data_IF_406105818545
#
_entry.id   IF_406105818545
#
_cell.length_a   1.000
_cell.length_b   1.000
_cell.length_c   1.000
_cell.angle_alpha   90.00
_cell.angle_beta   90.00
_cell.angle_gamma   90.00
#
_symmetry.space_group_name_H-M   'P 1'
#
loop_
_entity.id
_entity.type
_entity.pdbx_description
1 polymer ?
#
# COMPACT_ATOMS: atom_id res chain seq x y z
N UNK A 1 5.99 -9.53 5.26
CA UNK A 1 6.27 -8.21 4.47
C UNK A 1 5.82 -8.79 3.01
N UNK A 2 4.86 -8.04 2.50
CA UNK A 2 4.85 -7.75 1.11
C UNK A 2 5.71 -7.46 -0.01
N UNK A 3 6.43 -7.63 -1.28
CA UNK A 3 6.65 -6.93 -1.79
C UNK A 3 6.53 -7.22 -3.53
N UNK A 4 6.02 -6.01 -4.26
CA UNK A 4 5.80 -6.12 -5.41
C UNK A 4 6.77 -5.22 -6.30
N UNK A 5 7.33 -5.82 -7.64
CA UNK A 5 7.83 -5.14 -8.31
C UNK A 5 6.75 -3.98 -8.99
N UNK A 6 6.82 -2.95 -9.15
CA UNK A 6 6.42 -2.04 -10.02
C UNK A 6 7.30 -1.64 -11.26
N UNK A 7 6.96 -1.22 -12.78
CA UNK A 7 7.41 -0.73 -13.85
C UNK A 7 6.21 0.01 -13.71
N UNK A 8 6.21 1.59 -13.52
CA UNK A 8 4.77 2.52 -14.41
C UNK A 8 5.34 2.82 -16.16
N UNK A 9 6.62 2.51 -16.54
CA UNK A 9 6.50 2.88 -18.53
C UNK A 9 5.80 3.87 -18.61
N UNK A 10 6.72 5.11 -18.07
CA UNK A 10 5.75 6.20 -18.57
C UNK A 10 6.85 7.37 -18.91
N UNK A 11 6.19 7.81 -20.01
CA UNK A 11 7.48 9.45 -20.70
C UNK A 11 7.32 10.28 -19.38
N UNK A 12 7.84 10.67 -18.81
CA UNK A 12 8.07 11.73 -17.72
C UNK A 12 8.03 11.17 -15.94
N UNK A 13 7.61 12.11 -15.17
CA UNK A 13 7.81 11.81 -14.09
C UNK A 13 6.49 11.43 -13.89
N UNK A 14 6.02 10.12 -12.49
CA UNK A 14 4.85 9.35 -12.07
C UNK A 14 3.93 10.59 -11.58
N UNK A 15 2.39 10.58 -12.16
CA UNK A 15 1.51 11.84 -11.30
C UNK A 15 1.14 11.41 -9.92
N UNK A 16 0.71 12.40 -9.32
CA UNK A 16 0.70 11.90 -7.82
C UNK A 16 -0.56 10.91 -7.96
N UNK A 17 -1.52 11.07 -8.23
CA UNK A 17 -2.61 10.32 -8.23
C UNK A 17 -2.54 8.78 -8.55
N UNK A 18 -1.23 8.62 -9.34
CA UNK A 18 -1.06 6.96 -9.78
C UNK A 18 0.20 6.75 -8.57
N UNK A 19 0.77 7.23 -8.42
CA UNK A 19 1.11 6.92 -6.98
C UNK A 19 0.84 6.52 -6.23
N UNK A 20 -0.36 6.77 -5.65
CA UNK A 20 -1.67 7.04 -4.71
C UNK A 20 -2.06 5.73 -4.93
N UNK A 21 -2.22 5.12 -6.14
CA UNK A 21 -2.96 4.33 -6.18
C UNK A 21 -1.99 3.04 -6.23
N UNK A 22 -1.11 3.01 -6.69
CA UNK A 22 0.13 2.13 -6.56
C UNK A 22 0.04 1.64 -5.14
N UNK A 23 0.24 2.38 -4.18
CA UNK A 23 0.41 2.38 -2.75
C UNK A 23 -0.86 1.46 -2.50
N UNK A 24 -2.02 2.00 -2.77
CA UNK A 24 -3.08 1.19 -2.23
C UNK A 24 -3.33 0.15 -2.19
N UNK A 25 -3.69 -0.74 -2.93
CA UNK A 25 -3.30 -2.22 -2.92
C UNK A 25 -2.54 -2.94 -1.80
N UNK A 26 -1.09 -2.33 -2.66
CA UNK A 26 -0.17 -2.94 -1.88
C UNK A 26 -0.04 -2.97 -0.11
N UNK A 27 -0.77 -2.02 0.47
CA UNK A 27 -0.96 -1.47 1.78
C UNK A 27 -1.61 -2.77 2.47
N UNK A 28 -2.97 -3.17 1.90
CA UNK A 28 -3.83 -3.72 2.14
C UNK A 28 -3.44 -5.21 1.88
N UNK A 29 -2.28 -5.59 1.09
CA UNK A 29 -2.08 -7.29 1.41
C UNK A 29 -1.65 -7.99 2.40
N UNK A 30 -1.06 -6.94 3.49
CA UNK A 30 -0.70 -7.88 4.59
C UNK A 30 -1.62 -7.76 5.50
N UNK A 31 -2.58 -7.11 5.53
CA UNK A 31 -3.86 -6.84 6.44
C UNK A 31 -5.14 -8.05 6.14
N UNK A 32 -5.00 -8.30 4.88
CA UNK A 32 -5.83 -9.57 4.22
C UNK A 32 -4.96 -11.03 4.75
N UNK A 33 -3.93 -11.27 4.63
CA UNK A 33 -3.21 -12.65 5.19
C UNK A 33 -3.82 -12.46 6.86
N UNK A 34 -4.43 -13.68 6.17
CA UNK A 34 -5.44 -15.35 7.48
C UNK A 34 -6.17 -14.76 8.01
N UNK A 35 -7.00 -13.50 7.20
CA UNK A 35 -8.32 -12.92 7.38
C UNK A 35 -9.41 -14.15 7.16
N UNK A 36 -10.15 -14.57 8.20
CA UNK A 36 -10.90 -15.47 7.99
C UNK A 36 -12.24 -15.42 6.77
N UNK A 37 -12.60 -16.48 6.30
CA UNK A 37 -13.49 -16.07 4.99
C UNK A 37 -14.77 -15.37 4.91
N UNK A 38 -15.53 -15.08 6.57
CA UNK A 38 -16.46 -14.38 6.48
C UNK A 38 -16.12 -13.08 6.98
N UNK A 39 -14.93 -12.77 6.42
CA UNK A 39 -14.77 -11.44 7.14
C UNK A 39 -14.18 -10.26 5.84
N UNK A 40 -14.36 -9.25 5.97
CA UNK A 40 -13.56 -8.14 4.75
C UNK A 40 -13.67 -7.38 5.61
N UNK A 41 -12.04 -6.45 5.06
CA UNK A 41 -11.65 -5.27 5.06
C UNK A 41 -12.02 -3.85 4.56
N UNK A 42 -12.35 -3.31 5.29
CA UNK A 42 -12.45 -1.93 4.32
C UNK A 42 -11.45 -0.61 4.50
N UNK A 43 -10.98 0.61 3.69
CA UNK A 43 -10.07 1.48 4.15
C UNK A 43 -10.64 2.58 4.79
N UNK A 44 -10.34 2.62 6.10
CA UNK A 44 -11.11 3.26 7.13
C UNK A 44 -9.66 4.71 7.08
N UNK A 45 -8.87 4.93 6.63
CA UNK A 45 -7.81 6.02 6.61
C UNK A 45 -6.75 5.49 5.37
N UNK A 46 -6.40 6.41 4.54
CA UNK A 46 -5.38 6.05 3.78
C UNK A 46 -4.61 7.84 3.82
N UNK A 47 -3.06 7.64 3.87
CA UNK A 47 -2.22 8.88 3.63
C UNK A 47 -1.36 8.55 2.96
N UNK A 48 -0.93 9.35 2.02
CA UNK A 48 0.38 9.06 1.11
C UNK A 48 1.32 10.33 1.50
N UNK A 49 2.93 10.10 1.54
CA UNK A 49 4.02 11.09 1.76
C UNK A 49 4.61 10.76 0.79
N UNK A 50 4.71 11.65 -0.42
CA UNK A 50 5.52 11.53 -1.50
C UNK A 50 6.81 12.26 -1.21
N UNK A 51 7.96 12.05 -0.97
CA UNK A 51 8.80 12.92 -0.97
C UNK A 51 9.99 12.80 -2.05
N UNK A 52 9.84 12.50 -2.95
CA UNK A 52 10.70 12.62 -4.07
C UNK A 52 9.82 12.36 -5.45
N UNK A 53 9.66 12.90 -6.50
CA UNK A 53 9.33 12.54 -7.86
C UNK A 53 9.92 11.35 -8.36
N UNK A 54 9.32 10.48 -8.45
CA UNK A 54 9.35 9.15 -9.12
C UNK A 54 9.40 9.05 -10.65
N UNK A 55 10.64 8.80 -11.03
CA UNK A 55 10.50 8.63 -12.23
C UNK A 55 9.52 7.78 -13.35
N UNK A 56 9.33 8.20 -14.53
CA UNK A 56 8.44 6.99 -14.73
C UNK A 56 9.18 5.89 -15.23
N UNK A 57 10.23 5.87 -15.75
CA UNK A 57 11.18 4.84 -17.03
C UNK A 57 11.90 3.87 -15.35
N UNK A 58 11.40 4.34 -14.27
CA UNK A 58 12.01 3.50 -13.20
C UNK A 58 11.48 2.15 -13.32
N UNK A 59 12.28 1.45 -12.30
CA UNK A 59 12.01 -0.28 -11.68
C UNK A 59 11.76 0.05 -10.28
N UNK A 60 11.13 -0.46 -9.46
CA UNK A 60 10.91 -0.21 -8.46
C UNK A 60 9.88 -1.08 -7.41
N UNK A 61 10.31 -1.60 -6.29
CA UNK A 61 9.91 -2.32 -5.41
C UNK A 61 8.65 -1.58 -4.58
N UNK A 62 7.65 -1.85 -4.05
CA UNK A 62 6.49 -1.32 -3.68
C UNK A 62 6.54 -2.47 -2.01
N UNK A 63 6.52 -2.23 -1.08
CA UNK A 63 7.23 -3.13 0.07
C UNK A 63 6.14 -2.63 1.17
N UNK A 64 5.30 -3.64 1.74
CA UNK A 64 4.03 -3.01 3.15
C UNK A 64 4.46 -4.37 4.00
N UNK A 65 3.76 -3.94 5.10
CA UNK A 65 3.78 -4.70 6.41
C UNK A 65 2.82 -3.93 6.92
N UNK A 66 2.15 -4.99 8.43
CA UNK A 66 1.56 -4.61 9.16
C UNK A 66 2.30 -3.80 10.54
N UNK A 67 1.68 -2.77 10.95
CA UNK A 67 2.54 -1.84 11.82
C UNK A 67 2.00 -1.80 13.24
N UNK A 68 0.71 -2.38 13.02
CA UNK A 68 -0.61 -2.50 14.51
C UNK A 68 -1.22 -3.13 14.33
N UNK A 69 -2.27 -3.93 15.49
CA UNK A 69 -3.46 -4.40 15.48
C UNK A 69 -4.20 -4.23 16.67
N UNK A 70 -5.46 -3.33 16.35
CA UNK A 70 -6.27 -3.12 17.55
C UNK A 70 -8.02 -3.29 17.51
N UNK A 71 -8.40 -4.62 18.06
CA UNK A 71 -9.67 -5.08 17.92
C UNK A 71 -9.82 -5.23 16.46
N UNK A 72 -10.63 -4.45 15.70
CA UNK A 72 -10.97 -4.76 14.28
C UNK A 72 -10.12 -3.76 13.13
N UNK A 73 -9.47 -2.61 14.33
CA UNK A 73 -8.32 -2.42 13.27
C UNK A 73 -6.83 -2.84 13.04
N UNK A 74 -6.58 -2.89 12.04
CA UNK A 74 -5.44 -3.22 11.23
C UNK A 74 -4.49 -2.20 10.65
N UNK A 75 -3.43 -1.75 11.12
CA UNK A 75 -2.90 -0.59 10.41
C UNK A 75 -1.68 -1.16 9.86
N UNK A 76 -1.36 -0.68 8.66
CA UNK A 76 -0.42 -0.86 7.44
C UNK A 76 0.66 0.05 7.05
N UNK A 77 2.28 -0.21 6.95
CA UNK A 77 2.53 0.84 6.06
C UNK A 77 3.42 0.50 4.71
N UNK A 78 3.49 1.25 3.43
CA UNK A 78 3.68 0.49 2.35
C UNK A 78 5.01 1.80 2.06
N UNK A 79 5.67 1.82 0.90
CA UNK A 79 6.60 2.39 0.61
C UNK A 79 6.97 1.95 -0.91
N UNK A 80 7.03 3.16 -1.74
CA UNK A 80 7.66 2.87 -2.78
C UNK A 80 9.46 3.24 -2.97
N UNK A 81 10.03 1.88 -3.21
CA UNK A 81 11.66 2.49 -3.44
C UNK A 81 12.54 1.85 -4.27
N UNK A 82 13.03 2.62 -4.92
CA UNK A 82 14.68 2.01 -6.12
C UNK A 82 15.15 1.53 -6.06
N UNK A 83 15.59 0.98 -7.17
CA UNK A 83 17.07 -0.31 -6.83
C UNK A 83 17.95 0.11 -6.15
N UNK A 84 18.69 1.52 -5.74
CA UNK A 84 19.42 1.97 -4.79
C UNK A 84 18.66 2.22 -3.56
N UNK A 85 17.52 1.37 -3.10
CA UNK A 85 16.86 1.12 -1.67
C UNK A 85 16.41 2.59 -1.22
N UNK A 86 16.05 3.65 -1.88
CA UNK A 86 15.86 5.26 -1.67
C UNK A 86 14.26 5.26 -1.49
N UNK A 87 14.00 5.90 -0.40
CA UNK A 87 12.32 5.51 -0.38
C UNK A 87 11.79 7.37 -1.20
N UNK A 88 10.91 6.52 -2.18
CA UNK A 88 10.31 7.94 -2.79
C UNK A 88 9.08 8.22 -2.24
N UNK A 89 8.13 7.59 -1.79
CA UNK A 89 6.66 7.74 -1.19
C UNK A 89 6.42 6.33 0.12
N UNK A 90 6.31 7.24 1.03
CA UNK A 90 5.40 6.10 1.91
C UNK A 90 4.17 6.06 2.22
N UNK A 91 3.50 5.02 2.51
CA UNK A 91 1.84 5.13 2.82
C UNK A 91 1.46 5.16 3.93
N UNK A 92 0.64 5.18 4.43
CA UNK A 92 -0.05 4.26 6.03
C UNK A 92 -1.20 4.47 6.10
N UNK A 93 -1.87 2.95 5.95
CA UNK A 93 -3.18 3.04 6.21
C UNK A 93 -3.99 2.41 7.49
N UNK A 94 -5.04 2.43 7.30
CA UNK A 94 -5.94 1.93 8.60
C UNK A 94 -6.89 1.09 7.92
N UNK A 95 -7.34 -0.35 8.34
CA UNK A 95 -7.61 -1.50 7.57
C UNK A 95 -9.15 -1.49 8.68
N UNK A 96 -10.26 -2.03 8.59
CA UNK A 96 -11.08 -2.11 9.19
C UNK A 96 -11.80 -3.32 8.79
N UNK A 97 -12.07 -4.42 9.75
CA UNK A 97 -12.46 -5.45 9.93
C UNK A 97 -13.70 -5.30 9.98
N UNK A 98 -14.82 -6.02 8.74
CA UNK A 98 -16.36 -6.35 8.69
C UNK A 98 -16.48 -7.41 8.68
N UNK A 99 -17.41 -7.90 8.97
CA UNK A 99 -18.45 -9.17 8.59
C UNK A 99 -19.35 -8.96 7.54
N UNK A 100 -18.50 -10.07 6.52
CA UNK A 100 -19.63 -9.99 5.35
C UNK A 100 -20.74 -9.71 5.32
N UNK A 101 -21.96 -9.32 4.82
CA UNK A 101 -22.94 -9.39 5.03
C UNK A 101 -23.75 -10.64 4.34
N UNK A 102 -24.32 -11.10 5.35
CA UNK A 102 -24.91 -12.32 4.94
C UNK A 102 -26.81 -12.07 5.00
N UNK A 103 -26.74 -11.49 3.94
CA UNK A 103 -28.44 -10.89 4.00
C UNK A 103 -28.82 -12.65 2.92
#
# INVERSE_FOLDING_TARGET
MHAASWEPALNGPVPDWLVWAALDCPSGFPAFVGMAPDRARVTGEFAVDIRQTVPGDGAYQILSHVTGHSGRKTTTAAAIVDEDGVNLAVAAAIWIEIPLAST
#
